data_IF_153130270004
#
_entry.id   IF_153130270004
#
_cell.length_a   1.000
_cell.length_b   1.000
_cell.length_c   1.000
_cell.angle_alpha   90.00
_cell.angle_beta   90.00
_cell.angle_gamma   90.00
#
_symmetry.space_group_name_H-M   'P 1'
#
loop_
_entity.id
_entity.type
_entity.pdbx_description
1 polymer ?
#
# COMPACT_ATOMS: atom_id res chain seq x y z
N UNK A 1 -12.54 -34.72 14.13
CA UNK A 1 -10.97 -33.59 14.26
C UNK A 1 -10.31 -33.43 13.30
N UNK A 2 -10.25 -33.27 12.06
CA UNK A 2 -8.73 -33.06 11.42
C UNK A 2 -8.43 -31.48 11.66
N UNK A 3 -6.81 -31.83 12.49
CA UNK A 3 -6.15 -30.95 12.73
C UNK A 3 -5.66 -29.61 11.44
N UNK A 4 -5.67 -28.22 11.92
CA UNK A 4 -5.17 -27.11 10.84
C UNK A 4 -3.56 -27.23 10.69
N UNK A 5 -3.84 -26.95 9.08
CA UNK A 5 -2.41 -26.92 8.64
C UNK A 5 -2.29 -25.22 8.99
N UNK A 6 -1.33 -24.89 10.06
CA UNK A 6 -0.70 -23.57 9.64
C UNK A 6 -0.15 -23.17 8.79
N UNK A 7 -0.54 -22.27 8.01
CA UNK A 7 -0.20 -21.57 6.60
C UNK A 7 0.33 -20.70 7.04
N UNK A 8 2.10 -20.87 6.95
CA UNK A 8 2.78 -19.66 7.16
C UNK A 8 4.29 -20.54 6.74
N UNK A 9 4.19 -20.71 5.91
CA UNK A 9 5.26 -20.98 5.05
C UNK A 9 6.55 -19.85 4.94
N UNK A 10 7.32 -19.72 5.43
CA UNK A 10 8.16 -18.27 5.65
C UNK A 10 8.90 -18.45 4.25
N UNK A 11 8.09 -18.05 3.07
CA UNK A 11 8.78 -17.41 1.77
C UNK A 11 9.16 -16.23 2.48
N UNK A 12 10.68 -15.92 1.76
CA UNK A 12 11.58 -14.55 2.66
C UNK A 12 10.90 -13.48 2.28
N UNK A 13 9.71 -12.65 2.88
CA UNK A 13 9.09 -11.35 3.26
C UNK A 13 10.17 -10.48 3.75
N UNK A 14 11.58 -10.68 3.69
CA UNK A 14 12.44 -9.54 4.73
C UNK A 14 11.55 -8.21 4.32
N UNK A 15 11.46 -7.13 4.80
CA UNK A 15 10.90 -5.87 4.46
C UNK A 15 11.84 -5.32 3.89
N UNK A 16 11.42 -4.50 2.78
CA UNK A 16 13.18 -3.86 1.87
C UNK A 16 12.51 -2.74 2.94
N UNK A 17 12.06 -2.09 4.01
CA UNK A 17 12.41 -1.25 4.48
C UNK A 17 11.32 -1.59 6.01
N UNK A 18 12.62 -1.57 7.34
CA UNK A 18 12.27 -1.59 8.56
C UNK A 18 12.10 -0.34 9.60
N UNK A 19 10.67 -0.02 10.05
CA UNK A 19 10.76 1.11 10.74
C UNK A 19 10.95 0.95 11.79
N UNK A 20 12.17 1.60 12.65
CA UNK A 20 12.68 0.93 14.18
C UNK A 20 12.07 1.53 14.81
N UNK A 21 11.77 3.37 14.83
CA UNK A 21 10.66 3.72 15.79
C UNK A 21 10.69 5.25 15.20
N UNK A 22 9.21 5.58 15.41
CA UNK A 22 8.52 7.00 15.06
C UNK A 22 8.31 8.21 15.27
N UNK A 23 10.02 8.20 15.76
CA UNK A 23 10.13 9.59 16.79
C UNK A 23 11.23 10.67 15.50
N UNK A 24 11.00 10.42 14.17
CA UNK A 24 11.84 11.35 13.24
C UNK A 24 11.38 12.69 13.78
N UNK A 25 12.51 13.56 13.02
CA UNK A 25 12.16 14.84 12.74
C UNK A 25 10.67 15.45 11.79
N UNK A 26 10.48 16.63 12.03
CA UNK A 26 9.54 17.09 11.33
C UNK A 26 11.09 17.62 9.32
N UNK A 27 11.56 17.49 9.84
CA UNK A 27 13.07 17.61 9.14
C UNK A 27 13.63 16.55 7.89
N UNK A 28 13.75 15.33 9.47
CA UNK A 28 13.86 14.13 8.71
C UNK A 28 12.89 13.13 7.75
N UNK A 29 11.97 13.60 8.08
CA UNK A 29 10.42 13.33 6.94
C UNK A 29 10.36 14.13 5.87
N UNK A 30 10.68 15.40 5.91
CA UNK A 30 11.07 16.41 4.95
C UNK A 30 11.49 15.49 3.96
N UNK A 31 13.34 15.58 4.26
CA UNK A 31 14.22 14.75 3.39
C UNK A 31 14.34 13.18 2.89
N UNK A 32 13.25 12.45 3.57
CA UNK A 32 13.06 10.55 3.24
C UNK A 32 11.76 11.03 2.10
N UNK A 33 10.72 11.84 2.42
CA UNK A 33 10.07 12.39 1.54
C UNK A 33 10.65 12.90 -0.16
N UNK A 34 11.37 13.71 0.14
CA UNK A 34 12.11 14.62 -0.65
C UNK A 34 13.05 13.66 -1.97
N UNK A 35 13.39 12.49 -0.92
CA UNK A 35 14.47 11.61 -2.06
C UNK A 35 13.06 10.64 -2.59
N UNK A 36 12.66 10.27 -1.85
CA UNK A 36 11.23 9.16 -2.50
C UNK A 36 10.25 9.84 -3.71
N UNK A 37 10.24 10.95 -3.45
CA UNK A 37 9.48 11.84 -4.99
C UNK A 37 10.33 12.18 -5.94
N UNK A 38 11.93 12.03 -5.55
CA UNK A 38 12.59 12.18 -7.22
C UNK A 38 13.09 10.65 -7.37
N UNK A 39 12.75 10.10 -6.45
CA UNK A 39 12.75 8.86 -7.73
C UNK A 39 11.72 7.77 -8.03
N UNK A 40 10.37 8.16 -7.30
CA UNK A 40 9.36 7.70 -8.28
C UNK A 40 9.10 8.40 -9.30
N UNK A 41 9.45 10.07 -9.65
CA UNK A 41 9.60 10.68 -11.15
C UNK A 41 10.29 9.87 -11.79
N UNK A 42 11.59 9.87 -11.56
CA UNK A 42 12.47 9.16 -12.16
C UNK A 42 11.93 7.33 -12.74
N UNK A 43 10.95 6.57 -11.92
CA UNK A 43 10.65 5.30 -11.92
C UNK A 43 9.42 5.53 -13.27
N UNK A 44 8.40 6.60 -13.14
CA UNK A 44 7.67 7.06 -14.09
C UNK A 44 7.92 6.97 -14.93
N UNK A 45 8.94 7.65 -15.24
CA UNK A 45 9.32 7.87 -16.79
C UNK A 45 9.41 6.55 -17.21
N UNK A 46 10.42 5.81 -16.80
CA UNK A 46 10.36 4.36 -17.32
C UNK A 46 9.35 3.37 -17.25
N UNK A 47 8.58 3.95 -16.65
CA UNK A 47 6.72 3.05 -17.02
C UNK A 47 5.61 3.08 -17.64
N UNK A 48 5.55 3.44 -18.67
CA UNK A 48 4.37 3.42 -19.80
C UNK A 48 3.96 2.28 -20.15
N UNK A 49 3.07 1.68 -18.99
CA UNK A 49 2.37 0.93 -19.71
C UNK A 49 1.18 0.76 -19.04
N UNK A 50 -0.25 1.04 -19.73
CA UNK A 50 -1.51 1.84 -19.28
C UNK A 50 -2.10 0.27 -19.12
N UNK A 51 -2.10 -0.16 -17.57
CA UNK A 51 -3.10 -1.32 -17.22
C UNK A 51 -4.08 -0.36 -16.48
N UNK A 52 -5.24 -0.34 -16.69
CA UNK A 52 -6.61 0.62 -17.05
C UNK A 52 -6.92 0.78 -15.86
N UNK A 53 -7.18 2.02 -16.06
CA UNK A 53 -7.35 3.43 -14.36
C UNK A 53 -8.34 2.46 -13.86
N UNK A 54 -7.95 2.05 -12.31
CA UNK A 54 -9.05 1.30 -11.52
C UNK A 54 -10.47 1.97 -11.58
N UNK A 55 -11.63 1.44 -11.66
CA UNK A 55 -12.69 1.88 -11.42
C UNK A 55 -12.75 2.79 -10.09
N UNK A 56 -13.20 4.01 -10.36
CA UNK A 56 -13.10 5.39 -8.94
C UNK A 56 -14.12 4.77 -7.99
N UNK A 57 -12.94 4.27 -6.96
CA UNK A 57 -13.47 4.08 -5.54
C UNK A 57 -14.96 4.66 -4.90
N UNK A 58 -14.79 5.79 -5.37
CA UNK A 58 -15.80 6.38 -4.62
C UNK A 58 -17.34 6.23 -5.37
N UNK A 59 -17.30 5.84 -6.53
CA UNK A 59 -18.78 4.82 -6.93
C UNK A 59 -19.27 3.69 -5.99
N UNK A 60 -18.03 3.23 -5.24
CA UNK A 60 -18.00 1.80 -5.05
C UNK A 60 -19.25 1.66 -3.75
N UNK A 61 -20.56 0.85 -3.85
CA UNK A 61 -21.48 0.58 -2.84
C UNK A 61 -21.35 -0.11 -2.13
N UNK A 62 -20.26 -1.35 -2.41
CA UNK A 62 -19.35 -1.89 -0.94
C UNK A 62 -19.40 -1.22 0.17
N UNK A 63 -18.98 0.33 0.25
CA UNK A 63 -19.00 1.17 1.05
C UNK A 63 -20.18 1.07 2.28
N UNK A 64 -21.22 1.18 1.47
CA UNK A 64 -22.54 1.27 2.06
C UNK A 64 -22.75 0.19 2.73
N UNK A 65 -22.40 -0.85 3.04
CA UNK A 65 -22.62 -1.85 2.98
C UNK A 65 -21.86 -3.02 4.15
N UNK A 66 -20.73 -2.03 4.86
CA UNK A 66 -19.65 -2.25 5.92
C UNK A 66 -19.17 -3.63 5.77
N UNK A 67 -18.73 -3.85 4.43
CA UNK A 67 -18.14 -4.89 3.42
C UNK A 67 -16.56 -5.18 4.49
N UNK A 68 -16.08 -5.86 4.77
CA UNK A 68 -14.37 -6.49 5.64
C UNK A 68 -13.73 -5.95 4.09
N UNK A 69 -13.16 -5.21 4.53
CA UNK A 69 -11.44 -4.81 3.93
C UNK A 69 -10.87 -6.19 3.21
N UNK A 70 -10.67 -6.25 1.46
CA UNK A 70 -10.02 -7.18 1.55
C UNK A 70 -8.55 -7.09 0.96
N UNK A 71 -7.73 -7.86 1.84
CA UNK A 71 -6.05 -7.89 1.34
C UNK A 71 -6.08 -7.25 -0.28
N UNK A 72 -5.01 -6.81 -0.48
CA UNK A 72 -5.11 -6.72 -1.78
C UNK A 72 -4.03 -5.43 -2.23
N UNK A 73 -3.80 -5.21 -3.75
CA UNK A 73 -2.60 -4.17 -4.34
C UNK A 73 -3.63 -3.10 -3.76
N UNK A 74 -3.16 -2.13 -4.08
CA UNK A 74 -3.79 -0.52 -3.70
C UNK A 74 -4.84 -0.80 -2.87
N UNK A 75 -5.43 -1.59 -1.54
CA UNK A 75 -6.35 -1.93 -0.84
C UNK A 75 -6.45 -0.84 0.23
N UNK A 76 -5.18 -0.62 0.66
CA UNK A 76 -4.90 0.27 1.66
C UNK A 76 -5.02 2.18 0.82
N UNK A 77 -4.71 2.10 -0.15
CA UNK A 77 -5.39 3.68 -0.82
C UNK A 77 -6.70 4.10 -1.14
N UNK A 78 -7.55 2.58 -1.53
CA UNK A 78 -9.11 2.41 -1.27
C UNK A 78 -9.52 2.53 0.10
N UNK A 79 -8.91 2.50 1.44
CA UNK A 79 -9.54 2.72 2.81
C UNK A 79 -9.56 3.81 3.06
N UNK A 80 -8.94 4.95 2.37
CA UNK A 80 -8.90 6.43 2.61
C UNK A 80 -9.24 7.36 2.06
N UNK A 81 -10.22 6.89 1.54
CA UNK A 81 -10.63 8.62 0.44
C UNK A 81 -11.13 9.00 1.64
N UNK A 82 -11.33 10.24 0.97
CA UNK A 82 -12.09 11.40 2.26
C UNK A 82 -13.42 11.45 1.34
N UNK A 83 -14.64 10.92 2.04
CA UNK A 83 -15.88 11.50 1.84
C UNK A 83 -16.67 12.67 1.65
#
# INVERSE_FOLDING_TARGET
MPTTPNASEPGEHTPYLRVVRGDATPEEIAALTAVLTVRTAQTAHEGTAADGSPRSGWRDRSRLLRAPLRPGPSAWRAAYHPG
#
